data_IF_228410779766
#
_entry.id   IF_228410779766
#
_cell.length_a   1.000
_cell.length_b   1.000
_cell.length_c   1.000
_cell.angle_alpha   90.00
_cell.angle_beta   90.00
_cell.angle_gamma   90.00
#
_symmetry.space_group_name_H-M   'P 1'
#
loop_
_entity.id
_entity.type
_entity.pdbx_description
1 polymer ?
#
# COMPACT_ATOMS: atom_id res chain seq x y z
N UNK A 1 -23.11 6.84 -28.33
CA UNK A 1 -23.46 7.43 -26.60
C UNK A 1 -22.30 6.87 -25.68
N UNK A 2 -21.58 8.06 -25.56
CA UNK A 2 -20.20 7.30 -24.33
C UNK A 2 -21.21 7.77 -23.35
N UNK A 3 -20.85 6.16 -22.41
CA UNK A 3 -20.59 5.50 -21.39
C UNK A 3 -19.51 6.38 -20.84
N UNK A 4 -20.06 7.07 -20.18
CA UNK A 4 -19.01 8.03 -19.11
C UNK A 4 -18.28 6.88 -18.24
N UNK A 5 -17.52 6.15 -18.27
CA UNK A 5 -16.82 5.25 -17.07
C UNK A 5 -16.87 6.35 -15.79
N UNK A 6 -17.92 5.68 -14.93
CA UNK A 6 -18.52 6.46 -14.09
C UNK A 6 -17.10 6.05 -12.74
N UNK A 7 -16.32 6.64 -12.96
CA UNK A 7 -15.25 7.34 -11.36
C UNK A 7 -16.26 6.92 -10.26
N UNK A 8 -16.54 6.22 -9.19
CA UNK A 8 -17.03 6.76 -8.17
C UNK A 8 -16.63 7.08 -7.45
N UNK A 9 -17.69 7.98 -7.50
CA UNK A 9 -17.20 9.24 -6.60
C UNK A 9 -16.74 9.10 -4.57
N UNK A 10 -16.08 10.24 -4.59
CA UNK A 10 -15.18 9.92 -3.12
C UNK A 10 -16.08 9.79 -2.25
N UNK A 11 -17.15 10.46 -2.15
CA UNK A 11 -18.10 10.05 -1.13
C UNK A 11 -18.68 8.53 -1.56
N UNK A 12 -18.54 8.22 -2.09
CA UNK A 12 -18.97 6.47 -2.42
C UNK A 12 -17.83 5.57 -1.92
N UNK A 13 -16.79 6.02 -2.42
CA UNK A 13 -15.65 5.11 -1.91
C UNK A 13 -15.36 5.27 -0.59
N UNK A 14 -15.61 6.40 -0.14
CA UNK A 14 -15.70 6.92 1.34
C UNK A 14 -16.41 5.69 2.15
N UNK A 15 -17.76 5.48 1.91
CA UNK A 15 -19.02 4.87 2.39
C UNK A 15 -18.44 3.21 2.49
N UNK A 16 -17.67 3.13 1.21
CA UNK A 16 -17.19 1.46 1.14
C UNK A 16 -16.22 1.17 2.01
N UNK A 17 -15.38 1.78 1.98
CA UNK A 17 -14.68 1.88 3.42
C UNK A 17 -15.07 1.88 5.01
N UNK A 18 -16.24 2.66 5.29
CA UNK A 18 -16.90 2.67 6.22
C UNK A 18 -17.81 1.44 6.15
N UNK A 19 -18.12 1.04 5.49
CA UNK A 19 -19.05 -0.31 5.78
C UNK A 19 -18.16 -1.46 5.86
N UNK A 20 -16.77 -1.25 4.94
CA UNK A 20 -15.56 -2.51 5.34
C UNK A 20 -15.29 -2.43 7.10
N UNK A 21 -15.33 -1.45 7.52
CA UNK A 21 -14.13 -1.38 9.10
C UNK A 21 -15.06 -1.22 10.01
N UNK A 22 -16.02 -0.71 9.61
CA UNK A 22 -16.89 -0.30 10.98
C UNK A 22 -18.60 -1.01 11.07
N UNK A 23 -18.75 -1.27 12.67
CA UNK A 23 -19.81 -2.12 12.90
C UNK A 23 -20.88 -0.98 12.67
N UNK A 24 -22.30 -1.77 11.66
CA UNK A 24 -23.20 -1.02 11.22
C UNK A 24 -23.94 -0.40 12.65
N UNK A 25 -24.02 -0.39 14.20
CA UNK A 25 -24.43 0.01 14.93
C UNK A 25 -23.86 0.89 15.66
N UNK A 26 -22.50 0.96 15.68
CA UNK A 26 -21.49 1.78 16.08
C UNK A 26 -21.20 2.63 15.44
N UNK A 27 -20.91 2.84 14.10
CA UNK A 27 -20.19 3.45 13.13
C UNK A 27 -19.85 4.81 13.30
N UNK A 28 -21.67 5.41 13.61
CA UNK A 28 -20.90 7.02 13.47
C UNK A 28 -20.76 7.32 15.03
N UNK A 29 -20.45 6.69 15.96
CA UNK A 29 -19.88 6.99 17.58
C UNK A 29 -18.09 6.19 16.82
N UNK A 30 -17.77 5.65 16.69
CA UNK A 30 -16.24 4.91 16.25
C UNK A 30 -16.02 6.38 15.27
N UNK A 31 -16.19 7.09 13.93
CA UNK A 31 -16.48 8.32 13.19
C UNK A 31 -15.70 9.34 14.31
N UNK A 32 -16.95 9.49 15.13
CA UNK A 32 -16.69 10.28 16.11
C UNK A 32 -15.50 10.33 16.63
N UNK A 33 -15.41 9.24 17.82
CA UNK A 33 -14.00 8.92 18.21
C UNK A 33 -12.96 9.23 17.87
N UNK A 34 -12.51 8.58 16.19
CA UNK A 34 -11.49 8.54 15.48
C UNK A 34 -11.40 10.06 15.03
N UNK A 35 -12.54 11.50 14.53
CA UNK A 35 -12.26 11.94 13.63
C UNK A 35 -12.83 13.45 14.61
N UNK A 36 -13.08 13.35 15.72
CA UNK A 36 -13.51 14.57 16.72
C UNK A 36 -15.11 15.35 15.50
N UNK A 37 -15.54 14.48 14.73
CA UNK A 37 -16.43 15.13 13.82
C UNK A 37 -17.80 14.82 14.35
N UNK A 38 -18.76 15.60 14.67
CA UNK A 38 -20.12 15.22 15.53
C UNK A 38 -21.14 14.13 14.24
N UNK A 39 -21.52 12.77 15.26
CA UNK A 39 -21.87 12.11 14.62
C UNK A 39 -23.32 12.38 13.48
N UNK A 40 -24.04 13.50 13.85
CA UNK A 40 -24.94 14.20 12.60
C UNK A 40 -24.49 14.61 11.59
N UNK A 41 -23.05 15.24 11.77
CA UNK A 41 -22.47 15.06 10.24
C UNK A 41 -22.13 14.10 9.69
N UNK A 42 -21.43 13.26 10.40
CA UNK A 42 -21.48 11.78 9.79
C UNK A 42 -23.00 10.94 9.14
N UNK A 43 -23.70 11.41 9.71
CA UNK A 43 -24.97 10.52 9.28
C UNK A 43 -25.53 11.57 8.09
N UNK A 44 -25.21 12.69 8.10
CA UNK A 44 -25.97 13.60 6.75
C UNK A 44 -25.05 13.62 5.20
N UNK A 45 -23.65 13.33 5.46
CA UNK A 45 -22.42 12.59 4.83
C UNK A 45 -23.50 11.11 4.24
N UNK A 46 -23.62 10.22 5.48
CA UNK A 46 -23.85 8.92 4.91
C UNK A 46 -25.17 9.29 4.01
N UNK A 47 -26.31 9.78 4.73
CA UNK A 47 -27.14 10.19 3.50
C UNK A 47 -27.33 11.14 2.53
N UNK A 48 -26.21 11.54 1.73
CA UNK A 48 -26.24 12.04 0.99
C UNK A 48 -26.28 13.58 0.89
N UNK A 49 -26.88 14.01 2.42
CA UNK A 49 -26.90 15.35 2.55
C UNK A 49 -25.95 16.59 2.22
N UNK A 50 -24.32 16.12 2.17
CA UNK A 50 -23.14 16.75 2.52
C UNK A 50 -22.35 15.90 1.83
N UNK A 51 -21.52 16.60 1.15
CA UNK A 51 -20.24 15.92 0.80
C UNK A 51 -19.17 15.31 1.81
N UNK A 52 -18.18 14.93 1.94
CA UNK A 52 -17.10 14.62 2.60
C UNK A 52 -16.63 15.72 2.81
N UNK A 53 -16.14 16.46 4.07
CA UNK A 53 -15.21 17.34 4.39
C UNK A 53 -13.66 17.20 4.76
N UNK A 54 -12.86 17.82 3.85
CA UNK A 54 -11.51 17.26 4.41
C UNK A 54 -11.06 16.81 5.68
N UNK A 55 -11.93 17.12 7.17
CA UNK A 55 -11.68 16.12 8.38
C UNK A 55 -12.26 15.14 7.89
N UNK A 56 -12.99 14.83 7.51
CA UNK A 56 -14.07 13.31 7.08
C UNK A 56 -12.91 12.45 6.45
N UNK A 57 -12.46 13.14 5.07
CA UNK A 57 -11.29 12.57 4.38
C UNK A 57 -10.24 11.77 5.22
N UNK A 58 -9.57 12.94 5.67
CA UNK A 58 -8.29 12.53 6.64
C UNK A 58 -8.37 11.41 7.38
N UNK A 59 -9.82 11.74 8.50
CA UNK A 59 -9.73 10.78 9.56
C UNK A 59 -9.84 9.43 8.70
N UNK A 60 -10.65 9.10 7.73
CA UNK A 60 -10.76 7.61 7.05
C UNK A 60 -9.66 7.48 6.68
N UNK A 61 -8.53 8.47 5.94
CA UNK A 61 -7.08 7.90 5.47
C UNK A 61 -6.39 7.65 6.60
N UNK A 62 -6.05 8.44 7.91
CA UNK A 62 -5.37 8.29 9.12
C UNK A 62 -5.68 6.71 9.50
N UNK A 63 -6.98 6.47 9.82
CA UNK A 63 -7.48 5.17 10.61
C UNK A 63 -7.22 3.82 9.34
N UNK A 64 -7.26 4.41 8.33
CA UNK A 64 -7.25 2.72 7.72
C UNK A 64 -6.18 3.37 5.47
N UNK A 65 -5.13 3.52 6.08
CA UNK A 65 -4.10 4.24 5.17
C UNK A 65 -3.63 3.28 4.36
N UNK A 66 -4.42 1.97 4.18
CA UNK A 66 -4.23 1.09 2.76
C UNK A 66 -5.41 1.58 2.05
N UNK A 67 -6.15 2.12 2.12
CA UNK A 67 -7.18 2.57 1.12
C UNK A 67 -7.07 4.03 0.92
N UNK A 68 -6.33 5.18 1.55
CA UNK A 68 -6.17 6.39 1.71
C UNK A 68 -6.02 6.69 -0.24
N UNK A 69 -5.07 6.10 -0.78
CA UNK A 69 -4.66 6.46 -1.91
C UNK A 69 -5.74 5.58 -2.88
N UNK A 70 -6.62 5.20 -2.66
CA UNK A 70 -7.75 4.27 -3.56
C UNK A 70 -9.10 5.32 -3.46
N UNK A 71 -9.01 5.91 -1.99
CA UNK A 71 -10.50 6.91 -1.65
C UNK A 71 -10.21 8.40 -2.46
N UNK A 72 -9.17 8.41 -2.64
CA UNK A 72 -8.84 10.11 -3.20
C UNK A 72 -8.52 9.72 -4.82
N UNK A 73 -7.89 8.70 -5.73
CA UNK A 73 -7.63 8.83 -6.51
C UNK A 73 -8.54 7.58 -7.38
N UNK A 74 -9.18 6.69 -7.04
CA UNK A 74 -10.40 5.83 -7.36
C UNK A 74 -9.32 4.74 -7.95
N UNK A 75 -7.98 4.68 -7.97
CA UNK A 75 -7.87 3.49 -8.39
C UNK A 75 -6.72 2.96 -7.07
N UNK A 76 -5.85 1.75 -7.56
CA UNK A 76 -5.30 1.12 -6.64
C UNK A 76 -3.98 0.89 -7.08
N UNK A 77 -2.92 0.58 -6.44
CA UNK A 77 -1.30 0.12 -6.23
C UNK A 77 -1.21 -0.86 -5.42
N UNK A 78 -2.09 -2.11 -5.78
CA UNK A 78 -1.36 -3.06 -4.86
C UNK A 78 0.11 -3.68 -4.61
N UNK A 79 0.95 -3.39 -5.35
CA UNK A 79 2.27 -3.15 -4.94
C UNK A 79 2.90 -2.78 -4.15
N UNK A 80 2.54 -1.56 -3.77
CA UNK A 80 2.40 -0.55 -2.43
C UNK A 80 1.73 -0.62 -1.21
N UNK A 81 0.30 -1.44 -1.32
CA UNK A 81 -0.34 -1.95 -0.43
C UNK A 81 -1.55 -0.63 -0.94
N UNK A 82 -1.68 -0.55 -1.58
CA UNK A 82 -3.13 0.67 -1.93
C UNK A 82 -3.81 -0.12 -2.23
N UNK A 83 -4.26 -0.39 -1.41
CA UNK A 83 -6.19 -1.44 -2.10
C UNK A 83 -7.52 -0.62 -2.05
N UNK A 84 -8.08 -1.06 -1.91
CA UNK A 84 -9.74 -0.93 -2.18
C UNK A 84 -10.42 -1.93 -1.51
N UNK A 85 -11.14 -1.65 -0.55
CA UNK A 85 -12.03 -2.83 0.46
C UNK A 85 -12.92 -3.59 -0.40
N UNK A 86 -12.84 -4.84 0.11
CA UNK A 86 -13.13 -6.12 -0.21
C UNK A 86 -15.01 -5.60 -1.05
N UNK A 87 -15.18 -5.01 -0.01
CA UNK A 87 -16.46 -4.77 -0.37
C UNK A 87 -17.05 -3.58 -2.01
N UNK A 88 -16.06 -3.27 -2.12
CA UNK A 88 -15.90 -1.80 -3.20
C UNK A 88 -16.40 -2.52 -4.34
N UNK A 89 -17.03 -1.86 -5.21
CA UNK A 89 -17.15 -2.36 -6.73
C UNK A 89 -16.29 -2.21 -7.59
N UNK A 90 -15.41 -3.19 -7.85
CA UNK A 90 -13.99 -3.18 -8.61
C UNK A 90 -14.40 -3.19 -10.06
N UNK A 91 -14.39 -2.01 -10.26
CA UNK A 91 -14.51 -1.21 -11.99
C UNK A 91 -13.01 -1.61 -12.59
N UNK A 92 -13.01 -2.44 -13.65
CA UNK A 92 -12.04 -2.37 -14.95
C UNK A 92 -10.97 -0.87 -14.44
N UNK A 93 -9.54 -1.06 -14.64
CA UNK A 93 -8.92 -1.38 -15.13
C UNK A 93 -7.64 -1.84 -13.53
N UNK A 94 -8.91 -1.61 -12.48
CA UNK A 94 -7.88 -1.27 -10.89
C UNK A 94 -8.13 -2.81 -10.58
N UNK A 95 -7.04 -3.87 -10.16
CA UNK A 95 -6.88 -4.71 -10.07
C UNK A 95 -7.04 -4.81 -8.13
N UNK A 96 -7.67 -5.59 -7.92
CA UNK A 96 -8.40 -6.01 -6.59
C UNK A 96 -7.05 -7.08 -6.01
N UNK A 97 -6.06 -5.84 -4.82
CA UNK A 97 -5.24 -6.12 -3.62
C UNK A 97 -5.59 -6.55 -2.81
N UNK A 98 -5.34 -7.71 -1.96
CA UNK A 98 -5.12 -8.18 -0.47
C UNK A 98 -4.47 -7.14 0.10
N UNK A 99 -4.81 -6.78 1.12
CA UNK A 99 -3.86 -6.15 2.59
C UNK A 99 -2.93 -7.10 2.69
N UNK A 100 -1.58 -6.09 2.71
CA UNK A 100 -0.81 -6.75 3.68
C UNK A 100 -0.97 -5.93 5.09
N UNK A 101 -0.43 -7.11 5.83
CA UNK A 101 -0.75 -6.36 6.98
C UNK A 101 0.49 -5.36 7.86
N UNK A 102 1.71 -5.91 7.13
CA UNK A 102 3.17 -5.34 7.83
C UNK A 102 3.15 -3.83 6.92
N UNK A 103 2.33 -3.54 5.61
CA UNK A 103 2.30 -2.73 4.67
C UNK A 103 1.52 -1.63 6.11
N UNK A 104 0.45 -1.88 5.95
CA UNK A 104 -0.49 -0.93 7.01
C UNK A 104 -0.25 -0.56 8.10
N UNK A 105 0.75 -1.81 9.00
CA UNK A 105 1.28 -1.65 10.17
C UNK A 105 2.82 -0.24 10.09
N UNK A 106 3.47 -0.21 9.02
CA UNK A 106 4.12 0.53 8.60
C UNK A 106 3.59 1.78 8.46
N UNK A 107 2.32 2.11 7.74
CA UNK A 107 1.80 3.38 7.38
C UNK A 107 1.16 3.79 8.55
N UNK A 108 0.32 2.79 9.74
CA UNK A 108 -0.11 3.28 11.02
C UNK A 108 0.99 4.04 11.79
N UNK A 109 2.56 3.43 11.85
CA UNK A 109 3.50 3.78 12.49
C UNK A 109 3.71 5.45 12.07
N UNK A 110 3.83 5.29 11.21
CA UNK A 110 4.70 6.54 10.03
C UNK A 110 4.00 8.09 10.14
N UNK A 111 2.18 7.40 10.13
CA UNK A 111 1.41 8.28 10.63
C UNK A 111 1.24 8.62 11.99
N UNK A 112 1.66 7.86 12.92
CA UNK A 112 1.47 8.33 14.74
C UNK A 112 2.72 9.25 14.82
N UNK A 113 4.09 8.50 14.04
CA UNK A 113 5.35 9.51 14.01
C UNK A 113 5.03 10.92 13.72
N UNK A 114 4.26 11.10 12.46
CA UNK A 114 4.29 12.25 12.03
C UNK A 114 2.90 13.25 12.87
N UNK A 115 2.22 12.61 13.68
CA UNK A 115 1.36 13.33 14.26
C UNK A 115 1.77 13.65 15.68
N UNK A 116 3.22 13.12 16.07
CA UNK A 116 3.96 13.80 17.25
C UNK A 116 5.37 14.68 16.82
N UNK A 117 5.23 15.10 15.44
CA UNK A 117 5.94 15.75 14.92
C UNK A 117 6.07 17.28 15.39
N UNK A 118 6.55 18.25 16.38
CA UNK A 118 6.65 19.32 16.41
C UNK A 118 5.93 20.42 15.49
N UNK A 119 5.25 21.19 16.35
CA UNK A 119 4.65 22.21 15.31
C UNK A 119 5.71 23.08 14.75
N UNK A 120 6.22 23.52 15.39
CA UNK A 120 7.31 24.95 15.79
C UNK A 120 8.28 24.44 14.86
N UNK A 121 8.82 25.06 13.91
CA UNK A 121 9.93 24.63 12.48
C UNK A 121 11.07 24.58 13.04
N UNK A 122 11.41 25.60 13.73
CA UNK A 122 12.76 25.29 14.45
C UNK A 122 13.13 24.25 15.17
N UNK A 123 11.98 24.02 16.38
CA UNK A 123 12.23 22.99 16.82
C UNK A 123 12.35 21.30 16.29
N UNK A 124 11.51 21.45 14.98
CA UNK A 124 11.09 20.70 13.90
C UNK A 124 12.40 19.87 13.50
N UNK A 125 13.46 21.10 13.02
CA UNK A 125 14.60 21.61 11.75
C UNK A 125 15.81 21.09 13.06
N UNK A 126 15.68 21.36 14.61
CA UNK A 126 16.60 20.66 15.26
C UNK A 126 16.44 19.19 15.44
N UNK A 127 15.68 18.79 15.95
CA UNK A 127 15.51 17.17 16.02
C UNK A 127 15.68 16.51 14.76
N UNK A 128 15.12 16.97 13.80
CA UNK A 128 16.05 16.38 12.53
C UNK A 128 16.90 16.23 11.94
N UNK A 129 17.88 17.08 12.32
CA UNK A 129 19.12 17.52 12.94
C UNK A 129 19.84 16.38 13.39
N UNK A 130 19.69 16.66 14.84
CA UNK A 130 19.99 15.62 16.10
C UNK A 130 19.78 14.51 15.75
N UNK A 131 18.57 13.68 15.02
CA UNK A 131 18.44 12.53 14.58
C UNK A 131 19.43 11.95 13.37
N UNK A 132 19.58 13.38 12.31
CA UNK A 132 20.85 12.86 11.18
C UNK A 132 21.94 12.96 12.04
N UNK A 133 22.33 13.37 12.95
CA UNK A 133 23.61 13.47 13.90
C UNK A 133 24.33 11.97 14.32
N UNK A 134 23.10 11.88 15.01
CA UNK A 134 22.86 11.01 15.67
C UNK A 134 23.40 9.30 14.70
N UNK A 135 22.43 9.38 13.66
CA UNK A 135 22.32 8.47 12.46
C UNK A 135 24.01 8.11 11.55
N UNK A 136 24.35 9.01 11.62
CA UNK A 136 25.86 9.48 11.40
C UNK A 136 26.54 9.31 12.08
N UNK A 137 26.72 9.60 13.28
CA UNK A 137 27.69 8.89 14.40
C UNK A 137 27.22 7.19 14.88
N UNK A 138 26.08 6.60 14.51
CA UNK A 138 26.01 5.29 14.72
C UNK A 138 26.40 4.44 13.35
N UNK A 139 26.10 4.59 12.48
CA UNK A 139 27.00 4.57 10.95
C UNK A 139 29.03 4.73 10.83
N UNK A 140 28.95 5.85 11.00
CA UNK A 140 30.54 5.82 11.13
C UNK A 140 31.07 4.94 12.11
N UNK A 141 30.74 4.05 13.38
CA UNK A 141 31.13 3.36 14.28
C UNK A 141 31.03 1.83 13.29
N UNK A 142 30.40 1.60 12.36
CA UNK A 142 30.03 0.53 11.63
C UNK A 142 31.00 0.34 10.46
N UNK A 143 31.38 1.20 9.86
CA UNK A 143 32.12 1.49 8.37
C UNK A 143 33.37 1.66 8.71
N UNK A 144 33.74 0.42 8.15
CA UNK A 144 35.13 0.34 7.44
C UNK A 144 35.04 1.21 5.87
N UNK A 145 36.65 1.58 6.25
CA UNK A 145 37.01 2.74 4.78
C UNK A 145 36.02 1.96 2.98
N UNK A 146 36.03 1.00 2.84
CA UNK A 146 35.33 0.07 1.93
C UNK A 146 34.18 -0.12 2.19
N UNK A 147 33.61 0.45 2.96
CA UNK A 147 32.02 0.55 3.39
C UNK A 147 31.72 2.10 3.06
N UNK A 148 32.19 2.79 2.98
CA UNK A 148 31.77 4.52 2.24
C UNK A 148 32.05 4.57 1.29
N UNK A 149 32.63 3.87 0.28
CA UNK A 149 32.14 3.88 -1.47
C UNK A 149 30.62 3.13 -1.43
N UNK A 150 30.47 2.17 -0.42
CA UNK A 150 29.09 1.52 -0.66
C UNK A 150 28.28 2.76 -0.12
N UNK A 151 28.66 3.56 0.57
CA UNK A 151 27.38 4.43 1.71
C UNK A 151 27.26 5.70 0.32
N UNK A 152 27.93 6.20 -0.40
CA UNK A 152 27.82 7.25 -1.57
C UNK A 152 26.48 6.81 -2.70
N UNK A 153 26.81 5.50 -2.84
CA UNK A 153 26.45 4.59 -3.72
C UNK A 153 25.38 4.13 -3.26
N UNK A 154 25.11 3.64 -1.88
CA UNK A 154 23.72 3.80 -1.68
C UNK A 154 22.70 4.79 -1.33
N UNK A 155 23.02 6.20 -0.52
CA UNK A 155 22.49 7.01 -0.32
C UNK A 155 22.19 7.57 -1.82
N UNK A 156 22.87 7.59 -3.14
CA UNK A 156 22.14 8.08 -4.28
C UNK A 156 21.39 6.96 -4.85
N UNK A 157 21.50 5.60 -4.55
CA UNK A 157 20.31 5.15 -5.14
C UNK A 157 18.77 5.04 -4.27
N UNK A 158 19.22 5.70 -2.68
CA UNK A 158 18.10 5.87 -2.21
C UNK A 158 17.20 7.23 -2.36
N UNK A 159 18.28 7.86 -2.67
CA UNK A 159 17.75 9.81 -3.66
C UNK A 159 16.75 9.39 -5.21
N UNK A 160 17.70 8.64 -5.57
CA UNK A 160 16.56 8.11 -6.76
C UNK A 160 15.53 7.22 -6.88
N UNK A 161 15.51 6.55 -6.22
CA UNK A 161 14.44 6.01 -5.33
C UNK A 161 13.33 6.88 -4.77
N UNK A 162 13.81 8.18 -4.68
CA UNK A 162 12.54 8.57 -3.31
C UNK A 162 12.81 8.56 -2.16
N UNK A 163 13.36 7.48 -1.46
CA UNK A 163 13.94 7.00 0.11
C UNK A 163 14.48 7.91 0.44
N UNK A 164 14.89 8.98 0.65
CA UNK A 164 15.56 10.54 1.27
C UNK A 164 15.40 10.12 3.01
N UNK A 165 14.04 9.75 3.26
CA UNK A 165 13.86 9.83 4.77
C UNK A 165 14.24 8.76 5.66
N UNK A 166 15.43 8.37 5.35
CA UNK A 166 16.76 7.35 6.31
C UNK A 166 17.40 8.15 7.39
N UNK A 167 16.47 9.58 7.78
CA UNK A 167 17.37 9.94 8.73
C UNK A 167 16.43 10.44 10.06
N UNK A 168 15.08 10.75 10.31
CA UNK A 168 14.25 10.75 11.37
C UNK A 168 14.20 9.10 11.72
N UNK A 169 13.62 7.98 11.32
CA UNK A 169 13.13 7.01 11.65
C UNK A 169 14.20 5.33 11.41
N UNK A 170 15.08 5.84 10.54
CA UNK A 170 16.21 4.97 10.38
C UNK A 170 16.88 4.25 11.41
N UNK A 171 17.00 5.09 12.64
CA UNK A 171 17.74 4.63 14.12
C UNK A 171 16.31 3.78 14.90
N UNK A 172 15.25 4.37 14.46
CA UNK A 172 14.61 3.62 15.98
C UNK A 172 13.91 2.00 15.37
N UNK A 173 14.34 1.12 16.14
CA UNK A 173 14.42 -0.29 16.31
C UNK A 173 12.88 -0.99 15.98
N UNK A 174 11.97 -0.16 16.66
CA UNK A 174 10.56 -0.53 15.99
C UNK A 174 10.46 -0.39 14.24
N UNK A 175 10.52 0.70 14.34
CA UNK A 175 10.13 0.75 12.55
C UNK A 175 11.45 -0.08 11.80
N UNK A 176 12.79 -0.17 12.39
CA UNK A 176 13.73 -1.12 11.50
C UNK A 176 13.08 -2.62 11.19
N UNK A 177 12.89 -2.80 12.57
CA UNK A 177 11.76 -4.42 12.58
C UNK A 177 10.52 -4.81 11.69
N UNK A 178 9.62 -3.52 11.90
CA UNK A 178 8.45 -3.58 10.59
C UNK A 178 8.99 -3.85 8.63
N UNK A 179 9.72 -2.74 8.64
CA UNK A 179 10.69 -2.66 7.33
C UNK A 179 11.03 -3.99 6.92
N UNK A 180 11.79 -5.02 7.78
CA UNK A 180 12.45 -5.83 7.72
C UNK A 180 11.59 -6.96 7.64
N UNK A 181 10.23 -7.16 8.64
CA UNK A 181 9.35 -8.36 8.35
C UNK A 181 8.55 -7.96 7.05
N UNK A 182 8.40 -6.27 6.98
CA UNK A 182 8.06 -6.59 5.27
C UNK A 182 8.84 -6.90 4.05
N UNK A 183 10.07 -6.77 4.44
CA UNK A 183 10.73 -7.21 2.63
C UNK A 183 10.90 -8.60 3.16
N UNK A 184 10.94 -9.13 4.14
CA UNK A 184 11.21 -10.71 4.30
C UNK A 184 10.23 -11.45 4.00
N UNK A 185 8.73 -10.84 4.16
CA UNK A 185 7.23 -11.31 3.40
C UNK A 185 7.50 -10.39 2.27
N UNK A 186 7.46 -9.48 1.37
CA UNK A 186 7.60 -9.45 0.07
C UNK A 186 8.21 -10.58 -0.64
N UNK A 187 9.60 -10.60 -0.05
CA UNK A 187 10.82 -11.72 -1.26
C UNK A 187 10.05 -12.90 -0.67
N UNK A 188 9.42 -13.61 0.15
CA UNK A 188 8.79 -15.10 0.18
C UNK A 188 7.53 -14.92 -0.50
N UNK A 189 6.72 -13.80 -0.94
CA UNK A 189 5.94 -14.02 -1.84
C UNK A 189 6.42 -14.01 -3.04
N UNK A 190 7.50 -13.06 -3.68
CA UNK A 190 7.91 -13.30 -5.08
C UNK A 190 8.39 -14.48 -4.91
N UNK A 191 8.89 -15.32 -4.16
CA UNK A 191 9.72 -16.84 -4.50
C UNK A 191 8.89 -17.33 -4.70
N UNK A 192 7.21 -17.80 -3.77
CA UNK A 192 6.19 -18.26 -4.04
C UNK A 192 5.14 -18.49 -5.10
N UNK A 193 5.66 -17.23 -5.40
CA UNK A 193 4.97 -16.90 -6.84
C UNK A 193 5.52 -17.10 -8.00
N UNK A 194 7.02 -17.13 -8.25
CA UNK A 194 8.00 -17.26 -9.10
C UNK A 194 7.73 -19.22 -9.36
N UNK A 195 7.75 -19.85 -7.76
CA UNK A 195 7.63 -21.24 -8.03
C UNK A 195 6.71 -21.93 -8.57
N UNK A 196 5.18 -21.23 -8.48
CA UNK A 196 4.30 -21.13 -8.77
C UNK A 196 4.60 -21.10 -10.64
N UNK A 197 5.21 -20.35 -10.80
CA UNK A 197 4.86 -19.91 -12.48
C UNK A 197 6.27 -20.90 -13.10
N UNK A 198 6.74 -21.43 -12.41
CA UNK A 198 8.10 -22.15 -12.85
C UNK A 198 7.43 -23.74 -12.62
N UNK A 199 6.49 -24.30 -12.18
CA UNK A 199 5.56 -25.28 -12.39
C UNK A 199 4.86 -25.52 -13.39
N UNK A 200 3.84 -24.14 -13.47
CA UNK A 200 3.12 -24.09 -14.43
C UNK A 200 3.72 -23.99 -15.87
N UNK A 201 5.24 -23.65 -16.17
CA UNK A 201 5.77 -23.79 -17.02
C UNK A 201 6.55 -25.42 -17.89
N UNK A 202 6.86 -25.44 -15.98
CA UNK A 202 7.49 -27.12 -16.61
C UNK A 202 6.19 -28.15 -16.80
N UNK A 203 5.04 -28.21 -15.94
CA UNK A 203 3.65 -28.58 -16.34
C UNK A 203 3.06 -28.66 -17.55
N UNK A 204 3.35 -27.62 -18.29
CA UNK A 204 2.85 -26.66 -19.52
C UNK A 204 4.15 -27.26 -20.90
N UNK A 205 5.06 -27.72 -20.41
CA UNK A 205 6.01 -27.81 -21.69
C UNK A 205 6.41 -26.58 -22.22
N UNK A 206 6.54 -25.83 -21.44
CA UNK A 206 6.39 -24.25 -22.26
C UNK A 206 7.90 -24.36 -22.43
N UNK A 207 9.18 -24.24 -23.14
CA UNK A 207 10.35 -23.46 -23.58
C UNK A 207 10.37 -22.25 -22.83
N UNK A 208 11.37 -22.06 -21.98
CA UNK A 208 11.68 -21.05 -21.62
C UNK A 208 11.90 -19.80 -22.50
N UNK A 209 12.51 -20.12 -23.56
CA UNK A 209 12.58 -19.35 -24.34
C UNK A 209 11.62 -18.24 -24.85
N UNK A 210 10.49 -18.78 -25.24
CA UNK A 210 9.51 -17.96 -25.19
C UNK A 210 8.79 -17.25 -24.56
N UNK A 211 9.56 -16.93 -22.42
CA UNK A 211 9.08 -15.74 -21.81
C UNK A 211 10.14 -14.40 -22.90
N UNK A 212 10.94 -14.75 -23.84
CA UNK A 212 11.38 -13.50 -24.62
C UNK A 212 10.07 -13.25 -25.63
N UNK A 213 9.34 -13.83 -25.64
CA UNK A 213 8.00 -12.97 -26.34
C UNK A 213 6.36 -13.11 -25.63
N UNK A 214 6.44 -12.11 -25.13
CA UNK A 214 5.41 -12.25 -24.60
C UNK A 214 3.69 -12.69 -25.18
N UNK A 215 3.92 -12.32 -26.16
CA UNK A 215 2.47 -12.57 -27.15
C UNK A 215 2.36 -14.05 -26.97
N UNK A 216 3.48 -14.64 -27.73
CA UNK A 216 3.62 -15.89 -28.17
C UNK A 216 3.74 -16.79 -26.67
N UNK A 217 3.59 -16.19 -25.86
CA UNK A 217 3.74 -17.16 -24.33
C UNK A 217 1.97 -17.38 -23.82
N UNK A 218 1.40 -16.01 -23.71
CA UNK A 218 0.08 -16.01 -23.36
C UNK A 218 -0.70 -17.01 -24.37
N UNK A 219 -0.59 -16.60 -25.75
CA UNK A 219 -1.06 -17.14 -26.78
C UNK A 219 -1.42 -19.08 -26.20
N UNK A 220 -0.02 -19.46 -26.11
CA UNK A 220 0.19 -20.97 -25.58
C UNK A 220 -0.85 -21.60 -24.30
N UNK A 221 -0.15 -20.28 -23.67
CA UNK A 221 -0.74 -20.80 -21.77
C UNK A 221 -2.37 -21.04 -21.97
N UNK A 222 -3.16 -20.06 -22.37
CA UNK A 222 -4.59 -19.78 -22.85
C UNK A 222 -4.73 -21.35 -23.24
N UNK A 223 -3.94 -21.08 -24.54
CA UNK A 223 -4.67 -22.44 -25.10
C UNK A 223 -4.62 -23.99 -24.39
N UNK A 224 -3.58 -24.05 -23.31
CA UNK A 224 -3.63 -25.17 -22.83
C UNK A 224 -4.49 -25.48 -21.47
N UNK A 225 -4.87 -24.17 -21.26
CA UNK A 225 -5.84 -24.17 -20.07
C UNK A 225 -7.31 -24.17 -20.32
N UNK A 226 -7.61 -23.93 -21.70
CA UNK A 226 -8.35 -23.50 -22.18
C UNK A 226 -9.17 -25.27 -22.60
N UNK A 227 -8.16 -25.95 -23.18
CA UNK A 227 -8.24 -27.61 -23.77
C UNK A 227 -8.61 -28.33 -22.88
N UNK A 228 -8.16 -28.30 -21.35
CA UNK A 228 -8.68 -28.86 -20.39
C UNK A 228 -10.08 -28.82 -19.50
N UNK A 229 -10.31 -27.31 -20.05
CA UNK A 229 -12.15 -27.51 -19.30
C UNK A 229 -13.24 -28.34 -20.45
N UNK A 230 -13.04 -28.32 -21.75
CA UNK A 230 -13.29 -29.34 -22.50
C UNK A 230 -13.41 -30.71 -22.11
N UNK A 231 -12.68 -31.27 -21.45
CA UNK A 231 -12.50 -32.35 -21.69
C UNK A 231 -13.74 -32.97 -20.25
N UNK A 232 -13.80 -31.81 -19.39
CA UNK A 232 -15.13 -32.51 -18.46
C UNK A 232 -16.27 -31.92 -18.52
N UNK A 233 -16.94 -31.61 -19.62
CA UNK A 233 -18.08 -31.63 -19.84
C UNK A 233 -18.83 -33.39 -20.68
N UNK A 234 -18.63 -34.13 -20.88
CA UNK A 234 -19.09 -35.18 -20.97
C UNK A 234 -18.67 -36.09 -20.53
N UNK A 235 -19.67 -36.53 -19.05
CA UNK A 235 -20.57 -37.49 -18.47
C UNK A 235 -21.49 -36.86 -17.80
#
# INVERSE_FOLDING_TARGET
>A
MSTVMLMHPIATRMKAIIEAETDNRRRYKELEEISNVHPDTWKSFWYGKQRPTAEMIEAVSQRWPQYAFWLVTGITDPERNHIAPASAASGYPVMRGVEQAWATREFRYLIAASNNEPTDDVERTSRRRQIQDAALQAMEKVISPAANVSYEKAMRVLGESGQHDFYPLALDPEYLAIRKARRDTEDQLRKDGFSWFDNVLVSAKIDKRLLQNPKALLSKVFGTLFARQDDHQED
#
